data_IF_516462322334
#
_entry.id   IF_516462322334
#
_cell.length_a   1.000
_cell.length_b   1.000
_cell.length_c   1.000
_cell.angle_alpha   90.00
_cell.angle_beta   90.00
_cell.angle_gamma   90.00
#
_symmetry.space_group_name_H-M   'P 1'
#
loop_
_entity.id
_entity.type
_entity.pdbx_description
1 polymer ?
#
# COMPACT_ATOMS: atom_id res chain seq x y z
N UNK A 1 6.72 14.87 -24.95
CA UNK A 1 7.64 14.23 -25.31
C UNK A 1 6.79 12.35 -25.79
N UNK A 2 7.26 12.59 -27.00
CA UNK A 2 7.24 10.81 -27.30
C UNK A 2 7.45 9.85 -26.72
N UNK A 3 6.64 8.99 -25.64
CA UNK A 3 6.70 8.02 -25.53
C UNK A 3 6.52 6.66 -26.39
N UNK A 4 8.23 5.84 -26.98
CA UNK A 4 7.40 5.27 -27.69
C UNK A 4 6.58 3.75 -27.23
N UNK A 5 5.87 3.78 -25.76
CA UNK A 5 5.62 2.97 -24.79
C UNK A 5 4.03 2.51 -25.05
N UNK A 6 3.71 2.44 -26.60
CA UNK A 6 2.34 1.26 -26.64
C UNK A 6 2.00 0.65 -27.74
N UNK A 7 2.05 -0.78 -27.41
CA UNK A 7 1.76 -1.78 -28.03
C UNK A 7 0.11 -2.25 -27.58
N UNK A 8 -0.83 -1.16 -27.40
CA UNK A 8 -1.92 -1.83 -27.37
C UNK A 8 -2.71 -2.23 -28.19
N UNK A 9 -3.27 -3.21 -28.66
CA UNK A 9 -4.49 -3.89 -29.73
C UNK A 9 -5.78 -3.22 -28.71
N UNK A 10 -6.44 -2.29 -29.66
CA UNK A 10 -7.62 -1.91 -29.25
C UNK A 10 -8.60 -2.25 -30.62
N UNK A 11 -9.27 -3.62 -30.06
CA UNK A 11 -10.34 -4.23 -30.68
C UNK A 11 -11.94 -3.62 -30.81
N UNK A 12 -12.09 -3.04 -31.53
CA UNK A 12 -13.52 -2.50 -31.23
C UNK A 12 -14.15 -3.50 -32.38
N UNK A 13 -15.28 -4.21 -31.47
CA UNK A 13 -15.78 -5.50 -32.06
C UNK A 13 -17.25 -5.70 -32.32
N UNK A 14 -17.90 -4.26 -31.88
CA UNK A 14 -19.60 -3.69 -32.79
C UNK A 14 -19.35 -3.87 -33.97
N UNK A 15 -17.99 -3.18 -34.61
CA UNK A 15 -18.16 -2.79 -36.14
C UNK A 15 -17.91 -4.48 -36.88
N UNK A 16 -17.29 -5.33 -36.03
CA UNK A 16 -16.33 -6.65 -37.46
C UNK A 16 -17.13 -7.68 -36.90
N UNK A 17 -18.10 -7.62 -36.32
CA UNK A 17 -18.72 -8.73 -35.91
C UNK A 17 -20.54 -9.48 -36.66
N UNK A 18 -20.51 -10.29 -37.53
CA UNK A 18 -21.96 -10.13 -38.36
C UNK A 18 -22.91 -10.78 -37.21
N UNK A 19 -24.39 -10.53 -37.63
CA UNK A 19 -25.67 -11.01 -36.88
C UNK A 19 -25.54 -12.38 -36.49
N UNK A 20 -25.11 -13.02 -36.63
CA UNK A 20 -25.07 -14.44 -36.69
C UNK A 20 -23.51 -15.15 -35.33
N UNK A 21 -22.82 -13.86 -35.42
CA UNK A 21 -21.52 -14.05 -34.52
C UNK A 21 -22.19 -13.63 -32.72
N UNK A 22 -23.20 -12.47 -33.03
CA UNK A 22 -23.85 -11.68 -32.41
C UNK A 22 -24.71 -12.71 -31.16
N UNK A 23 -25.07 -13.57 -31.41
CA UNK A 23 -26.09 -14.88 -31.43
C UNK A 23 -25.16 -15.75 -30.79
N UNK A 24 -23.90 -16.02 -30.88
CA UNK A 24 -23.42 -17.13 -30.34
C UNK A 24 -22.92 -16.87 -29.24
N UNK A 25 -23.20 -17.56 -27.82
CA UNK A 25 -22.86 -17.34 -26.48
C UNK A 25 -20.94 -17.54 -26.35
N UNK A 26 -20.11 -18.11 -27.83
CA UNK A 26 -18.53 -17.36 -27.80
C UNK A 26 -18.27 -17.48 -29.21
N UNK A 27 -17.41 -16.47 -29.06
CA UNK A 27 -16.59 -16.41 -30.68
C UNK A 27 -15.04 -16.30 -30.53
N UNK A 28 -14.40 -17.03 -31.83
CA UNK A 28 -13.00 -16.28 -31.75
C UNK A 28 -12.20 -15.85 -32.85
N UNK A 29 -11.64 -14.80 -32.36
CA UNK A 29 -10.80 -13.46 -33.02
C UNK A 29 -10.01 -14.35 -34.00
N UNK A 30 -10.04 -13.86 -35.32
CA UNK A 30 -9.05 -14.34 -35.90
C UNK A 30 -7.14 -14.29 -35.74
N UNK A 31 -6.35 -15.12 -35.92
CA UNK A 31 -4.97 -14.59 -35.50
C UNK A 31 -4.29 -14.00 -35.78
N UNK A 32 -4.16 -13.19 -34.64
CA UNK A 32 -3.23 -11.52 -34.78
C UNK A 32 -1.59 -11.78 -34.45
N UNK A 33 -0.59 -11.34 -34.79
CA UNK A 33 0.41 -10.93 -34.83
C UNK A 33 1.09 -10.26 -33.36
N UNK A 34 1.48 -10.91 -31.91
CA UNK A 34 2.39 -9.33 -31.50
C UNK A 34 2.80 -8.78 -31.58
N UNK A 35 2.88 -7.82 -31.81
CA UNK A 35 3.46 -6.32 -32.14
C UNK A 35 4.40 -6.14 -31.11
N UNK A 36 5.35 -7.01 -30.93
CA UNK A 36 6.49 -6.50 -29.65
C UNK A 36 8.48 -6.97 -30.25
N UNK A 37 8.66 -5.82 -29.94
CA UNK A 37 10.23 -6.35 -30.60
C UNK A 37 10.98 -6.23 -29.24
N UNK A 38 11.78 -7.85 -29.51
CA UNK A 38 12.96 -8.01 -28.30
C UNK A 38 12.56 -8.09 -27.23
N UNK A 39 11.15 -8.98 -26.65
CA UNK A 39 10.87 -9.09 -25.51
C UNK A 39 11.54 -9.84 -24.67
N UNK A 40 11.74 -9.31 -23.31
CA UNK A 40 12.69 -10.45 -22.34
C UNK A 40 11.90 -9.29 -20.92
N UNK A 41 12.51 -10.17 -20.04
CA UNK A 41 12.71 -11.40 -20.09
C UNK A 41 11.35 -12.73 -20.40
N UNK A 42 10.16 -12.00 -20.52
CA UNK A 42 8.96 -12.17 -20.96
C UNK A 42 8.38 -11.67 -21.61
N UNK A 43 7.12 -11.77 -22.32
CA UNK A 43 5.80 -11.09 -22.46
C UNK A 43 4.58 -10.82 -21.30
N UNK A 44 4.54 -9.53 -20.92
CA UNK A 44 3.23 -9.09 -20.29
C UNK A 44 2.07 -8.63 -20.77
N UNK A 45 1.03 -9.43 -20.44
CA UNK A 45 -0.68 -9.47 -21.28
C UNK A 45 -1.47 -9.20 -19.92
N UNK A 46 -2.34 -7.68 -20.14
CA UNK A 46 -3.74 -7.66 -19.27
C UNK A 46 -4.55 -7.43 -20.19
N UNK A 47 -5.43 -7.75 -19.89
CA UNK A 47 -6.88 -6.77 -20.61
C UNK A 47 -8.07 -6.11 -20.01
N UNK A 48 -8.33 -5.50 -21.03
CA UNK A 48 -9.54 -4.46 -20.67
C UNK A 48 -10.90 -4.33 -21.47
N UNK A 49 -12.07 -4.76 -20.92
CA UNK A 49 -12.81 -4.60 -22.07
C UNK A 49 -14.31 -3.64 -20.91
N UNK A 50 -15.01 -3.09 -22.50
CA UNK A 50 -16.23 -2.13 -21.85
C UNK A 50 -17.31 -3.29 -22.49
N UNK A 51 -18.51 -3.58 -21.38
CA UNK A 51 -19.78 -4.05 -21.92
C UNK A 51 -20.68 -3.46 -21.27
N UNK A 52 -22.18 -3.31 -21.83
CA UNK A 52 -23.17 -2.36 -21.39
C UNK A 52 -23.97 -3.02 -20.31
N UNK A 53 -23.84 -4.06 -19.30
CA UNK A 53 -24.97 -4.52 -18.81
C UNK A 53 -24.52 -4.04 -17.58
N UNK A 54 -25.80 -3.88 -17.10
CA UNK A 54 -25.85 -3.39 -14.71
C UNK A 54 -25.69 -4.81 -14.32
N UNK A 55 -24.72 -5.51 -14.79
CA UNK A 55 -24.22 -6.35 -14.02
C UNK A 55 -22.78 -6.84 -14.25
N UNK A 56 -21.82 -6.41 -13.32
CA UNK A 56 -20.32 -7.61 -14.49
C UNK A 56 -20.13 -8.58 -14.27
N UNK A 57 -19.08 -9.32 -14.82
CA UNK A 57 -18.87 -10.91 -15.37
C UNK A 57 -19.41 -11.54 -15.82
N UNK A 58 -20.39 -11.04 -16.35
CA UNK A 58 -21.14 -11.77 -18.01
C UNK A 58 -20.07 -12.16 -19.15
N UNK A 59 -19.18 -11.58 -19.60
CA UNK A 59 -18.33 -11.95 -20.48
C UNK A 59 -17.12 -12.25 -19.69
N UNK A 60 -16.07 -13.44 -20.27
CA UNK A 60 -14.81 -13.63 -20.15
C UNK A 60 -14.21 -13.56 -21.26
N UNK A 61 -13.21 -13.68 -21.17
CA UNK A 61 -12.37 -13.17 -22.51
C UNK A 61 -10.88 -14.21 -21.72
N UNK A 62 -10.87 -15.49 -22.60
CA UNK A 62 -9.99 -16.70 -22.74
C UNK A 62 -8.59 -16.12 -23.98
N UNK A 63 -7.64 -16.29 -23.73
CA UNK A 63 -6.44 -16.31 -24.90
C UNK A 63 -5.58 -17.30 -24.60
N UNK A 64 -5.12 -17.47 -26.24
CA UNK A 64 -3.86 -18.43 -26.36
C UNK A 64 -3.08 -17.72 -27.16
N UNK A 65 -1.65 -18.72 -27.64
CA UNK A 65 -0.65 -18.23 -27.97
C UNK A 65 0.06 -19.17 -29.12
N UNK A 66 0.94 -18.38 -30.34
CA UNK A 66 1.41 -19.39 -31.21
C UNK A 66 2.61 -19.10 -31.87
N UNK A 67 3.57 -19.97 -31.79
CA UNK A 67 5.09 -19.17 -32.27
C UNK A 67 4.95 -18.86 -34.22
N UNK A 68 3.80 -19.72 -34.65
CA UNK A 68 3.47 -19.61 -35.79
C UNK A 68 2.30 -19.47 -36.77
N UNK A 69 0.96 -18.86 -35.67
CA UNK A 69 -0.51 -18.78 -35.98
C UNK A 69 -0.50 -19.99 -36.73
N UNK A 70 -0.36 -21.01 -36.43
CA UNK A 70 -0.67 -22.13 -36.47
C UNK A 70 -0.94 -23.68 -35.93
N UNK A 71 0.25 -23.57 -35.12
CA UNK A 71 0.25 -24.40 -33.69
C UNK A 71 -0.10 -23.74 -32.87
N UNK A 72 -1.37 -24.21 -31.39
CA UNK A 72 -1.84 -23.22 -30.46
C UNK A 72 -1.49 -24.17 -29.09
N UNK A 73 -1.13 -23.45 -28.39
CA UNK A 73 -1.45 -24.03 -27.20
C UNK A 73 -2.86 -24.20 -26.89
N UNK A 74 -2.89 -24.45 -25.19
CA UNK A 74 -4.42 -24.33 -24.89
C UNK A 74 -5.35 -23.10 -24.30
N UNK A 75 -6.49 -22.79 -24.44
CA UNK A 75 -6.70 -21.67 -23.78
C UNK A 75 -6.63 -21.14 -22.31
N UNK A 76 -6.10 -19.86 -21.79
CA UNK A 76 -6.15 -19.52 -20.89
C UNK A 76 -7.31 -18.71 -20.34
N UNK A 77 -7.79 -18.09 -19.43
CA UNK A 77 -9.23 -17.29 -19.31
C UNK A 77 -7.93 -16.05 -18.65
N UNK A 78 -8.71 -15.15 -19.10
CA UNK A 78 -8.42 -13.94 -17.84
C UNK A 78 -8.36 -14.04 -16.77
N UNK A 79 -8.10 -13.78 -15.42
CA UNK A 79 -8.29 -13.74 -14.15
C UNK A 79 -8.77 -12.43 -13.80
N UNK A 80 -10.52 -11.88 -14.00
CA UNK A 80 -10.75 -10.63 -13.81
C UNK A 80 -9.82 -9.58 -12.23
N UNK A 81 -9.90 -8.63 -12.58
CA UNK A 81 -8.96 -7.72 -11.31
C UNK A 81 -10.46 -7.31 -10.41
N UNK A 82 -10.79 -8.17 -9.33
CA UNK A 82 -11.52 -8.11 -8.28
C UNK A 82 -12.52 -6.67 -7.71
N UNK A 83 -11.50 -5.63 -8.01
CA UNK A 83 -11.71 -4.31 -7.07
C UNK A 83 -11.63 -2.83 -7.94
N UNK A 84 -11.87 -3.36 -9.27
CA UNK A 84 -11.65 -2.53 -10.24
C UNK A 84 -12.67 -1.01 -10.08
N UNK A 85 -12.42 0.48 -9.29
CA UNK A 85 -13.01 1.08 -9.67
C UNK A 85 -13.29 1.64 -10.83
N UNK A 86 -14.51 2.34 -11.37
CA UNK A 86 -14.98 2.87 -12.42
C UNK A 86 -13.90 3.51 -13.02
N UNK A 87 -13.59 2.92 -14.11
CA UNK A 87 -12.43 3.66 -15.69
C UNK A 87 -12.93 3.96 -16.66
N UNK A 88 -12.10 3.73 -17.35
CA UNK A 88 -12.43 3.94 -19.45
C UNK A 88 -13.03 2.57 -19.68
N UNK A 89 -12.74 1.13 -18.88
CA UNK A 89 -13.57 -0.16 -19.23
C UNK A 89 -13.93 -0.14 -18.45
N UNK A 90 -15.19 -1.40 -18.24
CA UNK A 90 -16.25 -1.79 -17.44
C UNK A 90 -15.61 -3.00 -16.54
N UNK A 91 -14.70 -3.81 -17.16
CA UNK A 91 -13.80 -5.02 -16.14
C UNK A 91 -12.60 -4.63 -17.03
N UNK A 92 -11.66 -5.40 -16.33
CA UNK A 92 -10.29 -5.45 -16.39
C UNK A 92 -9.50 -6.87 -15.72
N UNK A 93 -8.76 -7.14 -16.29
CA UNK A 93 -7.94 -8.54 -16.17
C UNK A 93 -6.33 -8.18 -15.27
N UNK A 94 -6.19 -8.90 -13.96
CA UNK A 94 -5.13 -8.98 -13.33
C UNK A 94 -4.11 -9.54 -14.62
N UNK A 95 -2.66 -9.28 -14.69
CA UNK A 95 -1.57 -9.27 -15.67
C UNK A 95 -1.11 -11.01 -15.68
N UNK A 96 -0.70 -11.23 -16.37
CA UNK A 96 -0.06 -12.75 -17.00
C UNK A 96 1.35 -12.57 -17.87
N UNK A 97 1.68 -13.22 -17.61
CA UNK A 97 3.03 -13.56 -18.35
C UNK A 97 3.53 -14.57 -19.25
N UNK A 98 4.01 -14.85 -20.60
CA UNK A 98 4.27 -15.59 -21.47
C UNK A 98 5.30 -15.33 -21.60
N UNK A 99 5.63 -16.88 -22.38
CA UNK A 99 7.53 -16.62 -22.62
C UNK A 99 7.50 -15.80 -24.49
N UNK A 100 8.97 -15.28 -24.25
CA UNK A 100 8.55 -14.15 -25.20
C UNK A 100 8.68 -14.85 -26.59
N UNK A 101 8.99 -16.78 -26.88
CA UNK A 101 8.60 -17.13 -28.01
C UNK A 101 7.61 -16.52 -29.05
N UNK A 102 6.48 -16.35 -28.21
CA UNK A 102 5.21 -16.50 -28.98
C UNK A 102 5.14 -14.67 -29.74
N UNK A 103 4.44 -15.14 -31.49
CA UNK A 103 4.24 -13.73 -31.84
C UNK A 103 3.01 -14.10 -32.09
N UNK A 104 2.12 -15.20 -32.50
CA UNK A 104 0.90 -14.52 -32.45
C UNK A 104 -0.22 -15.23 -30.86
N UNK A 105 -1.41 -14.52 -31.30
CA UNK A 105 -2.44 -14.87 -30.12
C UNK A 105 -3.52 -14.83 -30.91
N UNK A 106 -4.72 -15.47 -30.38
CA UNK A 106 -6.57 -15.48 -30.44
C UNK A 106 -6.95 -15.30 -29.34
N UNK A 107 -7.66 -14.58 -29.39
CA UNK A 107 -8.98 -14.42 -28.44
C UNK A 107 -10.28 -15.13 -28.39
N UNK A 108 -10.99 -15.79 -27.33
CA UNK A 108 -12.19 -16.22 -27.90
C UNK A 108 -12.57 -15.21 -26.81
N UNK A 109 -13.98 -14.60 -27.10
CA UNK A 109 -14.98 -14.06 -25.85
C UNK A 109 -16.19 -15.40 -25.36
N UNK A 110 -16.64 -14.99 -24.63
CA UNK A 110 -17.53 -16.63 -23.92
C UNK A 110 -18.15 -15.24 -23.17
N UNK A 111 -19.77 -15.06 -23.47
CA UNK A 111 -20.72 -14.70 -22.61
C UNK A 111 -21.92 -15.85 -22.07
N UNK A 112 -22.53 -15.67 -21.39
CA UNK A 112 -23.39 -16.13 -20.30
C UNK A 112 -24.33 -15.88 -20.84
N UNK A 113 -24.66 -14.56 -21.11
CA UNK A 113 -26.01 -14.19 -21.45
C UNK A 113 -26.54 -14.95 -23.04
N UNK A 114 -27.53 -15.90 -22.62
CA UNK A 114 -28.39 -17.44 -23.74
C UNK A 114 -29.85 -16.03 -24.50
N UNK A 115 -29.34 -15.14 -23.88
CA UNK A 115 -30.75 -14.79 -24.58
C UNK A 115 -30.65 -12.80 -24.70
N UNK A 116 -29.65 -12.46 -24.83
CA UNK A 116 -29.91 -10.78 -24.56
C UNK A 116 -28.26 -10.61 -26.04
N UNK A 117 -27.42 -11.54 -26.66
CA UNK A 117 -26.55 -11.23 -27.45
C UNK A 117 -25.40 -10.63 -26.66
N UNK A 118 -24.41 -10.38 -27.39
CA UNK A 118 -22.81 -10.09 -26.85
C UNK A 118 -22.92 -8.36 -26.81
N UNK A 119 -22.54 -8.36 -25.42
CA UNK A 119 -22.76 -6.82 -24.92
C UNK A 119 -21.65 -6.15 -24.40
N UNK A 120 -20.57 -6.30 -25.51
CA UNK A 120 -19.20 -6.26 -25.71
C UNK A 120 -18.66 -4.92 -26.21
N UNK A 121 -18.18 -4.18 -26.47
CA UNK A 121 -18.08 -3.31 -27.17
C UNK A 121 -16.56 -2.39 -27.72
N UNK A 122 -15.87 -2.99 -27.33
CA UNK A 122 -14.51 -2.50 -27.04
C UNK A 122 -13.86 -3.84 -26.07
N UNK A 123 -12.44 -3.91 -26.72
CA UNK A 123 -11.59 -4.59 -25.55
C UNK A 123 -10.26 -4.09 -26.15
N UNK A 124 -9.84 -3.98 -25.04
CA UNK A 124 -8.17 -4.26 -25.45
C UNK A 124 -7.23 -4.72 -24.74
N UNK A 125 -6.60 -5.19 -25.49
CA UNK A 125 -5.09 -6.30 -25.22
C UNK A 125 -3.82 -5.72 -25.39
N UNK A 126 -2.97 -5.27 -24.01
CA UNK A 126 -2.06 -4.62 -23.51
C UNK A 126 -0.99 -5.84 -23.82
N UNK A 127 0.00 -5.85 -24.52
CA UNK A 127 1.11 -6.13 -24.49
C UNK A 127 2.11 -5.71 -24.42
N UNK A 128 3.29 -6.29 -23.23
CA UNK A 128 4.40 -5.18 -22.39
C UNK A 128 5.35 -5.94 -22.53
N UNK A 129 6.04 -5.03 -23.19
CA UNK A 129 8.02 -5.96 -23.01
C UNK A 129 8.69 -4.82 -21.86
N UNK A 130 9.00 -5.81 -20.91
CA UNK A 130 9.29 -4.98 -19.53
C UNK A 130 11.16 -4.82 -18.87
N UNK A 131 11.74 -5.18 -20.50
CA UNK A 131 12.87 -5.24 -20.54
C UNK A 131 13.45 -4.08 -21.56
N UNK A 132 12.72 -3.76 -22.19
CA UNK A 132 13.10 -2.33 -23.34
C UNK A 132 13.75 -1.26 -22.57
N UNK A 133 13.09 -0.74 -21.53
CA UNK A 133 13.26 0.37 -20.91
C UNK A 133 14.12 0.26 -19.98
N UNK A 134 14.56 -1.25 -18.81
CA UNK A 134 15.47 -1.08 -18.18
C UNK A 134 16.98 -0.53 -18.49
N UNK A 135 17.16 -0.77 -19.98
CA UNK A 135 18.58 -0.20 -20.84
C UNK A 135 18.71 1.21 -20.64
N UNK A 136 18.17 1.70 -20.83
CA UNK A 136 17.82 3.61 -20.98
C UNK A 136 18.19 4.14 -19.82
N UNK A 137 17.65 3.27 -18.76
CA UNK A 137 18.15 3.77 -17.00
C UNK A 137 19.51 4.05 -16.69
N UNK A 138 20.18 3.00 -16.99
CA UNK A 138 21.28 3.45 -16.54
C UNK A 138 22.17 4.10 -17.16
N UNK A 139 21.89 5.27 -17.71
CA UNK A 139 22.36 6.57 -17.93
C UNK A 139 22.14 7.57 -18.04
N UNK A 140 21.06 7.37 -17.06
CA UNK A 140 20.26 8.76 -16.61
C UNK A 140 20.28 9.13 -14.64
N UNK A 141 20.50 8.12 -14.08
CA UNK A 141 20.45 7.92 -12.53
C UNK A 141 21.72 9.37 -11.56
N UNK A 142 22.22 10.19 -12.10
CA UNK A 142 22.74 10.93 -11.92
C UNK A 142 22.40 12.12 -11.42
N UNK A 143 20.91 12.58 -11.47
CA UNK A 143 20.52 13.35 -11.63
C UNK A 143 19.48 13.78 -11.00
N UNK A 144 19.13 13.23 -9.71
CA UNK A 144 17.94 13.15 -8.58
C UNK A 144 18.39 13.17 -7.44
N UNK A 145 18.28 14.68 -7.35
CA UNK A 145 18.49 15.30 -5.90
C UNK A 145 18.35 14.93 -4.66
N UNK A 146 19.53 14.67 -4.18
CA UNK A 146 19.76 13.97 -2.67
C UNK A 146 19.37 14.61 -1.51
N UNK A 147 18.34 15.73 -1.83
CA UNK A 147 17.62 16.53 -0.49
C UNK A 147 16.98 15.52 0.46
N UNK A 148 17.86 15.71 1.34
CA UNK A 148 17.87 14.63 2.53
C UNK A 148 16.58 15.48 3.22
N UNK A 149 14.96 15.20 3.40
CA UNK A 149 14.32 15.53 4.59
C UNK A 149 14.68 14.61 5.51
N UNK A 150 15.02 15.77 6.49
CA UNK A 150 15.71 15.33 8.01
C UNK A 150 14.76 14.33 8.56
N UNK A 151 14.98 12.98 8.96
CA UNK A 151 14.29 11.87 9.12
C UNK A 151 14.86 11.74 10.64
N UNK A 152 14.41 13.18 11.64
CA UNK A 152 15.22 12.89 12.79
C UNK A 152 14.37 12.72 13.84
N UNK A 153 13.10 11.71 13.79
CA UNK A 153 12.28 11.06 14.45
C UNK A 153 12.34 9.31 14.52
N UNK A 154 13.08 8.75 13.88
CA UNK A 154 12.71 7.42 13.59
C UNK A 154 14.34 6.57 13.57
N UNK A 155 14.57 6.19 14.64
CA UNK A 155 16.23 5.32 14.77
C UNK A 155 15.93 3.89 14.29
N UNK A 156 14.88 3.29 13.84
CA UNK A 156 14.73 2.16 13.00
C UNK A 156 16.22 2.10 11.76
N UNK A 157 16.25 1.23 11.34
CA UNK A 157 17.23 0.55 10.73
C UNK A 157 15.90 0.80 9.33
N UNK A 158 16.73 2.09 8.06
CA UNK A 158 15.84 1.91 7.10
C UNK A 158 16.22 0.75 6.27
N UNK A 159 15.27 -0.08 5.76
CA UNK A 159 15.64 -1.10 4.93
C UNK A 159 16.08 -0.83 3.51
N UNK A 160 16.93 -1.68 2.90
CA UNK A 160 17.43 -0.99 1.64
C UNK A 160 16.07 -1.37 0.57
N UNK A 161 16.29 -0.89 -0.62
CA UNK A 161 15.42 -1.07 -1.34
C UNK A 161 15.76 0.03 -2.62
N UNK A 162 14.80 -0.90 -3.91
CA UNK A 162 15.54 -0.71 -5.15
C UNK A 162 14.38 0.75 -5.93
N UNK A 163 15.31 2.00 -5.70
CA UNK A 163 14.44 3.27 -5.83
C UNK A 163 13.56 3.17 -7.17
N UNK A 164 12.92 3.94 -7.58
CA UNK A 164 11.79 4.48 -9.20
C UNK A 164 13.14 4.71 -9.83
N UNK A 165 13.95 5.26 -9.51
CA UNK A 165 14.99 5.71 -10.44
C UNK A 165 16.13 4.38 -11.46
N UNK A 166 15.58 3.05 -10.78
CA UNK A 166 16.44 1.99 -10.86
C UNK A 166 16.07 1.25 -11.85
N UNK A 167 14.16 1.52 -11.60
CA UNK A 167 13.53 0.18 -12.23
C UNK A 167 12.38 1.23 -12.93
N UNK A 168 12.21 2.47 -13.46
CA UNK A 168 11.37 3.16 -13.48
C UNK A 168 11.78 4.29 -13.84
N UNK A 169 12.89 4.63 -14.09
CA UNK A 169 13.32 6.06 -15.10
C UNK A 169 12.89 7.10 -15.57
N UNK A 170 11.83 7.20 -16.37
CA UNK A 170 10.91 7.51 -17.60
C UNK A 170 10.03 8.32 -16.54
N UNK A 171 9.17 8.36 -15.70
CA UNK A 171 8.77 8.72 -15.21
C UNK A 171 8.47 9.12 -13.57
N UNK A 172 8.78 10.14 -13.78
CA UNK A 172 9.23 10.85 -12.30
C UNK A 172 8.10 12.34 -11.66
N UNK A 173 6.73 11.80 -10.99
CA UNK A 173 5.91 12.26 -10.86
C UNK A 173 6.28 14.04 -10.08
N UNK A 174 5.73 14.93 -9.79
CA UNK A 174 5.42 15.82 -9.34
C UNK A 174 5.18 15.39 -7.77
N UNK A 175 5.85 15.82 -6.89
CA UNK A 175 5.22 15.86 -5.32
C UNK A 175 4.06 16.13 -4.78
N UNK A 176 3.19 15.44 -4.43
CA UNK A 176 2.27 15.70 -3.70
C UNK A 176 2.00 15.90 -1.81
N UNK A 177 1.84 17.13 -1.76
CA UNK A 177 1.44 17.37 -0.25
C UNK A 177 1.74 16.27 0.91
N UNK A 178 2.49 16.82 2.03
CA UNK A 178 2.90 15.42 2.89
C UNK A 178 1.43 15.36 3.86
N UNK A 179 0.89 14.29 3.61
CA UNK A 179 -0.36 13.22 4.71
C UNK A 179 0.26 12.57 5.90
N UNK A 180 -0.82 12.86 6.46
CA UNK A 180 -0.87 12.05 7.86
C UNK A 180 -1.12 10.79 7.87
N UNK A 181 -0.24 9.19 7.62
CA UNK A 181 -0.35 8.17 7.35
C UNK A 181 -0.69 8.02 8.88
N UNK A 182 -1.62 7.15 8.97
CA UNK A 182 -2.33 6.17 10.51
C UNK A 182 -2.54 5.02 9.79
N UNK A 183 -2.48 4.81 9.07
CA UNK A 183 -2.85 2.70 8.65
C UNK A 183 -1.58 2.12 7.20
N UNK A 184 -1.74 1.29 7.55
CA UNK A 184 -0.39 0.06 6.48
C UNK A 184 -2.01 -0.55 5.89
N UNK A 185 -1.96 -0.61 4.69
CA UNK A 185 -2.60 -2.01 4.24
C UNK A 185 -1.87 -2.67 3.25
N UNK A 186 -1.96 -3.96 3.43
CA UNK A 186 -1.18 -5.37 2.56
C UNK A 186 -2.42 -5.37 1.62
N UNK A 187 -1.35 -6.17 0.54
CA UNK A 187 -1.97 -6.29 -1.09
C UNK A 187 -1.10 -7.88 -1.60
N UNK A 188 -1.59 -8.09 -2.73
CA UNK A 188 -0.92 -9.14 -2.74
C UNK A 188 -1.16 -8.49 -4.23
N UNK A 189 0.09 -8.97 -5.46
CA UNK A 189 -0.44 -8.67 -6.74
C UNK A 189 -1.73 -9.41 -7.33
N UNK A 190 -1.56 -10.71 -6.83
CA UNK A 190 -2.32 -11.64 -7.64
C UNK A 190 -2.15 -12.01 -8.63
N UNK A 191 -0.87 -12.04 -9.08
CA UNK A 191 -0.42 -12.36 -10.62
C UNK A 191 0.58 -13.81 -10.30
N UNK A 192 1.44 -14.08 -11.15
CA UNK A 192 2.42 -15.54 -11.02
C UNK A 192 3.34 -15.37 -9.92
N UNK A 193 3.45 -16.35 -9.16
CA UNK A 193 4.23 -16.70 -8.14
C UNK A 193 5.39 -16.67 -8.55
N UNK A 194 6.15 -16.99 -9.83
CA UNK A 194 7.62 -17.08 -10.31
C UNK A 194 7.52 -15.87 -11.27
N UNK A 195 8.93 -15.30 -11.26
CA UNK A 195 9.28 -14.48 -12.15
C UNK A 195 10.90 -14.77 -12.59
N UNK A 196 11.29 -14.94 -13.49
CA UNK A 196 12.79 -14.44 -14.59
C UNK A 196 13.29 -13.18 -13.90
N UNK A 197 13.04 -11.89 -13.65
CA UNK A 197 12.82 -10.96 -13.49
C UNK A 197 12.36 -10.31 -11.98
N UNK A 198 12.32 -9.70 -11.19
CA UNK A 198 11.24 -9.02 -10.38
C UNK A 198 10.80 -7.58 -10.47
N UNK A 199 12.10 -6.97 -11.20
CA UNK A 199 12.11 -5.44 -11.64
C UNK A 199 11.65 -5.05 -13.20
N UNK A 200 11.46 -6.36 -13.85
CA UNK A 200 10.77 -6.39 -15.01
C UNK A 200 9.45 -7.16 -14.39
N UNK A 201 8.81 -7.63 -12.99
CA UNK A 201 7.28 -7.76 -13.00
C UNK A 201 7.03 -6.38 -12.20
N UNK A 202 7.47 -5.68 -11.32
CA UNK A 202 7.21 -4.31 -10.93
C UNK A 202 6.92 -3.09 -12.33
N UNK A 203 7.86 -3.35 -13.38
CA UNK A 203 7.38 -2.69 -14.70
C UNK A 203 6.47 -3.11 -15.18
N UNK A 204 6.43 -4.30 -15.24
CA UNK A 204 4.63 -4.66 -16.08
C UNK A 204 3.53 -4.53 -14.88
N UNK A 205 3.44 -4.07 -13.70
CA UNK A 205 2.88 -4.02 -12.82
C UNK A 205 2.18 -2.27 -13.00
N UNK A 206 3.63 -1.38 -13.21
CA UNK A 206 3.48 0.02 -13.31
C UNK A 206 2.87 -0.38 -14.83
N UNK A 207 3.02 -0.75 -16.04
CA UNK A 207 2.17 -0.30 -16.93
C UNK A 207 0.88 -1.03 -17.23
N UNK A 208 0.51 -2.27 -16.55
CA UNK A 208 -1.01 -2.87 -16.21
C UNK A 208 -1.55 -1.14 -15.47
N UNK A 209 -1.45 -1.22 -14.44
CA UNK A 209 -1.66 0.13 -13.60
C UNK A 209 -1.92 1.34 -14.09
N UNK A 210 -1.23 1.67 -15.03
CA UNK A 210 -1.25 2.81 -16.50
C UNK A 210 -1.82 2.89 -17.36
N UNK A 211 -1.90 1.91 -17.65
CA UNK A 211 -3.00 1.17 -19.47
C UNK A 211 -3.88 0.49 -18.79
N UNK A 212 -4.07 -0.25 -18.71
CA UNK A 212 -5.29 -1.16 -18.45
C UNK A 212 -6.36 -0.79 -17.11
N UNK A 213 -5.93 -0.84 -16.09
CA UNK A 213 -6.22 0.15 -14.99
C UNK A 213 -6.63 1.45 -15.06
N UNK A 214 -5.19 2.41 -15.50
CA UNK A 214 -6.07 3.93 -16.51
C UNK A 214 -5.37 5.24 -14.88
N UNK A 215 -4.62 3.89 -14.09
CA UNK A 215 -4.21 4.68 -12.50
C UNK A 215 -3.34 5.63 -13.34
N UNK A 216 -2.61 6.85 -12.60
CA UNK A 216 -1.50 7.81 -12.67
C UNK A 216 -0.57 7.50 -12.99
N UNK A 217 -0.15 6.34 -11.73
CA UNK A 217 0.67 5.67 -11.48
C UNK A 217 0.77 4.03 -11.33
N UNK A 218 1.34 3.54 -10.70
CA UNK A 218 1.54 2.43 -9.95
C UNK A 218 0.77 2.76 -8.51
N UNK A 219 0.03 1.36 -8.52
CA UNK A 219 -0.97 1.81 -7.71
C UNK A 219 -0.79 2.00 -5.98
N UNK A 220 0.32 1.19 -5.77
CA UNK A 220 1.04 0.84 -4.25
C UNK A 220 2.63 1.83 -4.05
N UNK A 221 2.24 1.86 -2.78
CA UNK A 221 3.99 2.94 -2.45
C UNK A 221 4.92 2.05 -2.20
N UNK A 222 5.02 0.40 -1.91
CA UNK A 222 5.83 -0.18 -1.57
C UNK A 222 5.71 -1.30 -2.19
N UNK A 223 6.45 -2.55 -2.86
CA UNK A 223 6.55 -3.82 -3.33
C UNK A 223 6.97 -4.56 -3.13
N UNK A 224 7.24 -5.62 -2.33
CA UNK A 224 8.19 -6.87 -1.86
C UNK A 224 8.55 -7.70 -3.06
N UNK A 225 9.54 -8.75 -3.31
CA UNK A 225 9.43 -9.32 -3.94
C UNK A 225 9.39 -10.89 -3.72
N UNK A 226 9.37 -12.11 -3.53
CA UNK A 226 9.67 -13.33 -2.97
C UNK A 226 10.88 -13.99 -2.78
N UNK A 227 11.93 -12.62 -3.37
CA UNK A 227 13.39 -12.90 -2.94
C UNK A 227 13.69 -12.71 -1.64
N UNK A 228 13.07 -11.37 -1.45
CA UNK A 228 12.78 -10.44 0.03
C UNK A 228 13.21 -8.95 -0.66
N UNK A 229 13.56 -8.47 -2.42
CA UNK A 229 13.61 -7.26 -2.60
C UNK A 229 12.64 -6.68 -2.43
N UNK A 230 12.58 -5.33 -1.57
CA UNK A 230 11.83 -3.79 -1.52
C UNK A 230 11.93 -3.29 -2.83
N UNK A 231 10.90 -2.56 -3.56
CA UNK A 231 11.00 -1.90 -4.13
C UNK A 231 10.29 -0.94 -4.26
N UNK A 232 10.60 0.88 -4.54
CA UNK A 232 9.66 1.44 -4.18
C UNK A 232 8.57 2.16 -5.52
N UNK A 233 7.64 1.84 -4.87
CA UNK A 233 6.55 2.27 -6.13
C UNK A 233 6.01 3.82 -5.64
N UNK A 234 4.85 4.34 -5.48
CA UNK A 234 4.28 5.52 -5.53
C UNK A 234 5.27 6.80 -4.22
N UNK A 235 6.09 6.60 -4.25
CA UNK A 235 7.05 7.79 -3.39
C UNK A 235 7.58 8.78 -4.03
N UNK A 236 7.00 10.16 -3.81
CA UNK A 236 8.03 11.01 -3.83
C UNK A 236 9.22 11.51 -3.12
N UNK A 237 10.13 11.67 -3.46
CA UNK A 237 10.85 12.77 -2.62
C UNK A 237 11.26 11.99 -0.86
N UNK A 238 10.73 11.07 -0.81
CA UNK A 238 10.79 9.94 0.57
C UNK A 238 9.36 10.12 1.40
N UNK A 239 8.43 10.62 0.32
CA UNK A 239 6.84 10.52 1.17
C UNK A 239 6.03 10.09 -0.25
N UNK A 240 5.26 9.15 1.01
CA UNK A 240 4.40 8.26 0.31
C UNK A 240 3.31 8.84 -0.19
N UNK A 241 2.86 9.01 -1.82
CA UNK A 241 1.55 9.72 -1.97
C UNK A 241 0.40 8.75 -2.19
N UNK A 242 -0.93 9.41 -2.21
CA UNK A 242 -2.32 8.25 -2.21
C UNK A 242 -2.10 7.40 -3.48
N UNK A 243 -1.97 6.12 -3.02
CA UNK A 243 -2.18 5.19 -3.85
C UNK A 243 -3.60 5.04 -5.05
N UNK A 244 -3.63 4.10 -5.65
CA UNK A 244 -4.26 4.13 -6.29
C UNK A 244 -5.21 2.30 -5.74
N UNK A 245 -4.97 1.97 -3.98
CA UNK A 245 -5.05 0.40 -3.82
C UNK A 245 -5.63 0.38 -2.86
N UNK A 246 -6.55 1.66 -2.19
CA UNK A 246 -7.17 1.00 -1.06
C UNK A 246 -8.80 1.76 -1.53
N UNK A 247 -9.33 1.49 -3.17
CA UNK A 247 -10.64 1.77 -2.84
C UNK A 247 -11.60 3.31 -2.50
N UNK A 248 -10.26 4.22 -2.97
CA UNK A 248 -10.48 5.70 -2.43
C UNK A 248 -10.44 5.86 -0.93
N UNK A 249 -9.87 4.75 -0.49
CA UNK A 249 -9.52 5.09 0.94
C UNK A 249 -7.95 5.38 1.00
N UNK A 250 -7.56 6.35 0.23
CA UNK A 250 -5.89 5.97 0.19
C UNK A 250 -5.18 7.39 0.90
N UNK A 251 -6.09 7.98 1.10
CA UNK A 251 -6.16 9.23 1.71
C UNK A 251 -4.78 9.17 3.28
N UNK A 252 -4.95 8.33 3.88
CA UNK A 252 -4.16 8.22 5.14
C UNK A 252 -3.29 6.67 5.10
N UNK A 253 -3.21 5.90 4.31
CA UNK A 253 -3.11 4.69 4.34
C UNK A 253 -1.54 4.63 3.46
N UNK A 254 -1.05 3.40 3.66
CA UNK A 254 0.68 2.92 2.56
C UNK A 254 0.07 1.76 2.04
N UNK A 255 -0.03 1.94 1.19
CA UNK A 255 -0.23 0.56 0.54
C UNK A 255 1.51 -0.66 0.25
N UNK A 256 1.32 -1.96 0.54
CA UNK A 256 2.63 -3.07 0.50
C UNK A 256 1.84 -3.23 -0.27
N UNK A 257 2.79 -3.89 -1.62
CA UNK A 257 2.08 -4.95 -2.34
C UNK A 257 3.12 -6.46 -2.31
N UNK A 258 2.50 -7.46 -1.84
CA UNK A 258 3.65 -8.47 -2.09
C UNK A 258 3.20 -9.04 -3.43
N UNK A 259 4.60 -9.21 -4.49
CA UNK A 259 4.35 -9.82 -5.69
C UNK A 259 3.94 -11.68 -5.63
N UNK A 260 3.12 -11.91 -6.53
CA UNK A 260 2.62 -13.11 -6.30
C UNK A 260 1.30 -13.07 -5.76
N UNK A 261 0.46 -14.29 -5.56
CA UNK A 261 -0.55 -14.79 -5.17
C UNK A 261 -0.41 -15.19 -3.97
N UNK A 262 -0.96 -15.01 -3.09
CA UNK A 262 -0.96 -15.95 -1.60
C UNK A 262 -2.60 -16.06 -1.09
N UNK A 263 -3.53 -16.36 -2.44
CA UNK A 263 -4.71 -17.46 -1.56
C UNK A 263 -3.95 -18.59 -1.12
N UNK A 264 -3.38 -19.19 -1.68
CA UNK A 264 -3.05 -20.28 -0.94
C UNK A 264 -1.30 -20.94 -0.56
N UNK A 265 -0.90 -20.00 -1.47
CA UNK A 265 1.02 -19.91 -0.90
C UNK A 265 0.97 -19.03 -0.05
N UNK A 266 2.10 -19.76 0.84
CA UNK A 266 3.07 -18.88 2.17
C UNK A 266 3.64 -17.58 1.30
N UNK A 267 3.59 -16.13 1.61
CA UNK A 267 4.53 -15.55 1.27
C UNK A 267 6.25 -16.31 1.89
N UNK A 268 7.34 -16.95 0.82
CA UNK A 268 8.71 -16.76 1.77
C UNK A 268 8.88 -16.01 2.70
N UNK A 269 10.30 -17.39 3.48
CA UNK A 269 10.84 -16.31 4.60
C UNK A 269 11.77 -15.19 4.52
N UNK A 270 12.35 -14.96 2.78
CA UNK A 270 12.82 -13.67 2.48
C UNK A 270 11.69 -11.90 2.48
N UNK A 271 10.98 -13.03 2.22
CA UNK A 271 9.56 -12.02 1.43
C UNK A 271 9.08 -11.31 3.01
N UNK A 272 8.64 -12.49 3.68
CA UNK A 272 8.45 -12.22 5.25
C UNK A 272 9.86 -11.31 6.28
N UNK A 273 10.42 -11.48 6.21
CA UNK A 273 11.80 -10.60 6.59
C UNK A 273 12.01 -9.17 6.39
N UNK A 274 11.62 -9.15 4.64
CA UNK A 274 11.59 -7.98 4.09
C UNK A 274 10.39 -7.02 4.56
N UNK A 275 9.27 -7.59 5.10
CA UNK A 275 7.98 -7.22 5.33
C UNK A 275 8.15 -6.16 6.51
N UNK A 276 8.76 -7.62 7.65
CA UNK A 276 8.59 -6.68 8.95
C UNK A 276 9.77 -5.68 9.11
N UNK A 277 10.97 -5.52 7.92
CA UNK A 277 11.68 -4.74 8.07
C UNK A 277 11.04 -3.46 7.96
N UNK A 278 10.13 -3.67 6.65
CA UNK A 278 9.53 -2.42 6.29
C UNK A 278 8.68 -1.83 6.62
N UNK A 279 7.86 -2.86 7.47
CA UNK A 279 6.62 -2.41 8.44
C UNK A 279 7.44 -1.90 9.74
N UNK A 280 8.35 -2.38 9.97
CA UNK A 280 8.99 -1.48 11.65
C UNK A 280 8.94 -0.02 11.12
N UNK A 281 10.73 -0.18 9.88
CA UNK A 281 10.29 1.56 9.43
C UNK A 281 9.77 1.94 9.52
N UNK A 282 8.34 2.01 9.01
CA UNK A 282 7.33 2.61 8.50
C UNK A 282 6.16 2.79 9.84
N UNK A 283 6.48 1.89 10.46
CA UNK A 283 5.62 2.42 11.78
C UNK A 283 6.26 3.48 12.81
N UNK A 284 7.64 3.30 12.64
CA UNK A 284 8.71 3.94 13.41
C UNK A 284 8.37 5.17 13.28
N UNK A 285 8.68 5.66 11.53
CA UNK A 285 8.68 6.79 10.77
C UNK A 285 7.34 7.99 10.84
N UNK A 286 5.82 7.27 11.06
CA UNK A 286 4.79 7.76 11.44
C UNK A 286 4.15 7.11 12.57
N UNK A 287 4.96 6.93 13.73
CA UNK A 287 4.47 6.95 14.79
C UNK A 287 3.14 6.17 15.10
N UNK A 288 3.02 5.05 14.60
CA UNK A 288 2.11 4.05 14.10
C UNK A 288 2.28 3.05 15.46
N UNK A 289 1.60 2.62 16.40
CA UNK A 289 1.76 1.50 17.03
C UNK A 289 0.85 0.34 16.13
N UNK A 290 1.81 -0.96 15.94
CA UNK A 290 1.02 -1.92 15.40
C UNK A 290 -0.06 -2.68 15.91
N UNK A 291 -0.28 -2.33 16.69
CA UNK A 291 -1.02 -3.29 17.36
C UNK A 291 -2.38 -2.66 17.83
N UNK A 292 -2.39 -1.03 17.92
CA UNK A 292 -3.55 -0.19 18.26
C UNK A 292 -4.72 0.20 17.53
N UNK A 293 -5.77 -0.07 17.63
CA UNK A 293 -6.95 0.24 16.69
C UNK A 293 -7.06 1.62 17.02
N UNK A 294 -7.39 2.11 15.74
CA UNK A 294 -7.04 3.98 15.69
C UNK A 294 -8.53 4.05 14.67
N UNK A 295 -9.28 5.56 14.67
CA UNK A 295 -9.48 5.60 13.51
C UNK A 295 -9.56 5.91 12.30
N UNK A 296 -10.12 5.38 11.38
CA UNK A 296 -9.80 5.69 9.77
C UNK A 296 -10.98 6.35 9.13
N UNK A 297 -10.73 7.37 9.06
CA UNK A 297 -11.31 8.37 8.31
C UNK A 297 -12.24 8.10 7.00
N UNK A 298 -11.24 7.35 6.09
CA UNK A 298 -11.79 7.58 4.95
C UNK A 298 -12.70 5.62 4.71
N UNK A 299 -13.16 4.97 6.27
CA UNK A 299 -13.95 3.86 6.28
C UNK A 299 -14.77 4.29 7.10
N UNK A 300 -14.97 5.69 8.02
CA UNK A 300 -15.36 6.13 9.08
C UNK A 300 -15.50 5.57 10.20
N UNK A 301 -14.80 4.47 10.72
CA UNK A 301 -14.67 2.99 11.36
C UNK A 301 -13.19 3.07 11.99
N UNK A 302 -13.64 2.44 13.38
CA UNK A 302 -11.87 1.76 14.53
C UNK A 302 -11.44 0.75 13.58
N UNK A 303 -10.22 0.78 12.96
CA UNK A 303 -9.27 -0.61 12.70
C UNK A 303 -7.99 -0.59 13.32
N UNK A 304 -7.28 -1.44 12.92
CA UNK A 304 -5.62 -1.42 13.12
C UNK A 304 -5.11 -1.18 12.30
N UNK A 305 -4.20 -0.71 12.73
CA UNK A 305 -3.19 0.31 12.18
C UNK A 305 -2.18 -0.44 11.04
N UNK A 306 -2.27 -1.65 10.48
CA UNK A 306 -2.05 -2.68 9.64
C UNK A 306 -2.92 -3.92 9.67
N UNK A 307 -3.58 -3.55 8.34
CA UNK A 307 -4.80 -4.39 8.25
C UNK A 307 -4.51 -4.92 6.63
N UNK A 308 -5.38 -5.81 6.13
CA UNK A 308 -5.22 -6.43 4.83
C UNK A 308 -6.59 -5.68 3.77
N UNK A 309 -6.38 -5.80 1.98
CA UNK A 309 -7.41 -5.22 1.50
C UNK A 309 -8.64 -5.07 1.64
N UNK A 310 -9.24 -6.56 1.95
CA UNK A 310 -10.65 -7.07 2.53
C UNK A 310 -11.09 -5.99 3.21
N UNK A 311 -10.48 -5.10 3.93
CA UNK A 311 -11.29 -4.72 4.63
C UNK A 311 -11.71 -3.48 4.23
N UNK A 312 -11.38 -2.38 3.23
CA UNK A 312 -11.60 -1.48 2.19
C UNK A 312 -12.82 -1.87 1.19
N UNK A 313 -12.57 -3.20 0.91
CA UNK A 313 -13.16 -3.38 -0.62
C UNK A 313 -13.90 -4.83 -0.89
N UNK A 314 -14.57 -5.49 -1.69
CA UNK A 314 -14.42 -6.83 -2.23
C UNK A 314 -14.20 -7.22 -2.53
N UNK A 315 -12.61 -7.90 -1.64
CA UNK A 315 -11.52 -8.60 -2.83
C UNK A 315 -11.12 -9.61 -2.06
N UNK A 316 -10.25 -10.47 -2.78
CA UNK A 316 -9.82 -11.68 -2.21
C UNK A 316 -8.53 -10.99 -1.55
N UNK A 317 -7.87 -10.40 -2.20
CA UNK A 317 -6.50 -9.40 -1.90
C UNK A 317 -6.71 -9.66 -0.27
N UNK A 318 -5.69 -9.44 0.20
CA UNK A 318 -4.09 -10.37 0.02
C UNK A 318 -3.90 -11.60 -0.38
N UNK A 319 -5.26 -12.15 -0.38
CA UNK A 319 -5.20 -13.75 -0.31
C UNK A 319 -5.65 -14.46 0.84
N UNK A 320 -6.13 -15.12 1.30
CA UNK A 320 -6.38 -16.21 2.62
C UNK A 320 -4.87 -16.15 3.57
N UNK A 321 -3.90 -16.61 2.70
CA UNK A 321 -2.60 -17.27 3.20
C UNK A 321 -2.13 -15.76 3.53
N UNK A 322 -1.93 -14.72 3.41
CA UNK A 322 -1.45 -13.32 3.94
C UNK A 322 -2.56 -12.61 4.70
N UNK A 323 -3.61 -12.97 4.59
CA UNK A 323 -5.01 -12.28 5.56
C UNK A 323 -4.69 -12.81 6.51
N UNK A 324 -4.42 -14.20 6.53
CA UNK A 324 -4.40 -14.79 7.89
C UNK A 324 -3.06 -14.60 8.87
N UNK A 325 -1.84 -14.28 8.31
CA UNK A 325 -0.82 -13.83 9.15
C UNK A 325 -0.69 -12.62 9.38
N UNK A 326 -1.48 -11.29 9.13
CA UNK A 326 -1.81 -10.20 9.64
C UNK A 326 -1.67 -10.19 11.04
N UNK A 327 -2.15 -10.75 11.77
CA UNK A 327 -2.25 -10.89 13.76
C UNK A 327 -0.99 -11.06 14.01
N UNK A 328 -0.03 -12.13 13.41
CA UNK A 328 1.32 -12.52 14.08
C UNK A 328 2.75 -10.96 12.96
N UNK A 329 1.74 -10.44 12.49
CA UNK A 329 2.55 -9.79 11.29
C UNK A 329 3.01 -8.59 12.27
N UNK A 330 1.85 -7.93 12.91
CA UNK A 330 1.12 -6.80 14.06
C UNK A 330 2.01 -7.20 15.66
N UNK A 331 2.06 -8.42 15.69
CA UNK A 331 3.19 -8.54 16.83
C UNK A 331 4.81 -8.07 16.82
N UNK A 332 4.88 -9.02 15.55
CA UNK A 332 6.32 -9.30 14.79
C UNK A 332 6.79 -7.65 14.92
N UNK A 333 6.01 -6.98 14.11
CA UNK A 333 6.32 -5.43 14.06
C UNK A 333 6.74 -5.13 15.31
N UNK A 334 5.66 -5.09 16.19
CA UNK A 334 5.99 -4.32 17.66
C UNK A 334 6.83 -4.56 18.28
N UNK A 335 7.32 -5.87 18.59
CA UNK A 335 8.80 -6.77 19.38
C UNK A 335 9.61 -6.05 18.32
N UNK A 336 9.54 -5.89 17.42
CA UNK A 336 11.17 -5.07 16.39
C UNK A 336 11.32 -3.99 16.81
N UNK A 337 9.98 -2.51 16.58
CA UNK A 337 10.02 -1.41 16.99
C UNK A 337 10.79 -1.73 18.35
N UNK A 338 10.14 -2.03 19.27
CA UNK A 338 10.56 -2.14 21.04
C UNK A 338 12.23 -2.33 20.86
N UNK A 339 12.73 -3.59 20.03
CA UNK A 339 14.29 -3.97 20.26
C UNK A 339 15.04 -3.15 19.37
N UNK A 340 15.08 -2.58 18.09
CA UNK A 340 15.86 -2.29 17.19
C UNK A 340 15.58 -0.82 17.12
N UNK A 341 14.26 -0.18 17.12
CA UNK A 341 14.03 1.24 16.89
C UNK A 341 13.83 1.95 17.78
N UNK A 342 13.40 1.66 19.15
CA UNK A 342 14.55 1.78 20.34
C UNK A 342 15.88 1.24 20.73
N UNK A 343 16.82 1.79 20.26
CA UNK A 343 17.88 1.56 20.64
C UNK A 343 17.71 1.96 22.12
N UNK A 344 17.82 1.38 23.20
CA UNK A 344 18.24 1.55 24.59
C UNK A 344 19.53 2.40 23.85
N UNK A 345 19.34 4.28 23.98
CA UNK A 345 21.00 4.05 23.78
C UNK A 345 21.34 4.48 25.30
N UNK A 346 22.69 3.91 25.49
CA UNK A 346 23.67 4.14 26.26
C UNK A 346 23.12 5.49 26.42
N UNK A 347 22.39 6.04 27.09
CA UNK A 347 22.10 7.02 27.86
C UNK A 347 22.98 7.26 28.63
N UNK A 348 24.42 7.72 28.50
CA UNK A 348 25.18 8.52 29.51
C UNK A 348 23.49 9.34 30.18
N UNK A 349 22.97 8.73 31.42
CA UNK A 349 21.95 9.37 31.97
C UNK A 349 22.20 10.57 32.28
N UNK A 350 21.39 11.21 31.67
CA UNK A 350 20.94 12.54 31.62
C UNK A 350 19.39 12.10 32.23
N UNK A 351 19.21 11.78 32.46
CA UNK A 351 17.49 11.74 33.65
C UNK A 351 16.80 12.83 32.27
N UNK A 352 15.72 12.86 31.61
CA UNK A 352 15.28 13.47 31.16
C UNK A 352 13.31 13.74 31.46
N UNK A 353 12.99 14.95 31.76
CA UNK A 353 11.83 14.82 32.08
C UNK A 353 10.58 14.52 31.39
N UNK A 354 9.53 13.05 32.25
CA UNK A 354 9.25 12.39 32.08
C UNK A 354 7.44 12.46 32.98
N UNK A 355 6.25 12.10 32.50
CA UNK A 355 4.79 12.49 33.03
C UNK A 355 3.78 11.13 32.06
N UNK A 356 3.23 10.03 33.23
CA UNK A 356 2.21 9.35 32.66
C UNK A 356 0.92 10.15 34.00
N UNK A 357 -0.05 10.17 33.54
CA UNK A 357 -1.06 10.52 34.03
C UNK A 357 -2.16 8.74 33.90
N UNK A 358 -2.79 8.05 35.40
CA UNK A 358 -3.39 7.00 35.65
C UNK A 358 -3.95 7.07 36.41
N UNK A 359 -5.78 6.26 37.05
CA UNK A 359 -6.37 5.59 35.55
C UNK A 359 -6.37 7.44 34.52
N UNK A 360 -6.82 6.94 33.54
CA UNK A 360 -6.81 7.40 32.38
C UNK A 360 -7.77 6.65 31.06
N UNK A 361 -9.21 6.54 31.03
CA UNK A 361 -10.11 7.41 31.48
C UNK A 361 -10.19 7.48 33.23
N UNK A 362 -10.36 8.50 33.79
CA UNK A 362 -10.68 8.60 35.60
C UNK A 362 -11.78 8.28 35.77
N UNK A 363 -12.12 8.33 36.97
CA UNK A 363 -13.33 8.16 38.01
C UNK A 363 -12.65 9.16 38.95
N UNK A 364 -12.47 8.62 40.13
CA UNK A 364 -12.49 9.34 41.44
C UNK A 364 -11.25 9.88 41.57
N UNK A 365 -9.91 9.09 41.11
CA UNK A 365 -8.83 9.21 41.26
C UNK A 365 -7.66 9.59 40.24
N UNK A 366 -6.75 10.47 40.21
CA UNK A 366 -5.65 10.58 39.27
C UNK A 366 -4.36 10.56 39.89
N UNK A 367 -3.42 10.08 39.27
CA UNK A 367 -2.61 10.06 39.73
C UNK A 367 -1.10 10.13 38.57
N UNK A 368 0.09 11.51 38.92
CA UNK A 368 0.99 11.35 37.78
C UNK A 368 1.97 10.91 38.26
N UNK A 369 2.47 9.48 37.29
CA UNK A 369 3.83 9.11 37.18
C UNK A 369 5.07 9.74 36.92
N UNK A 370 5.66 9.96 36.87
CA UNK A 370 7.12 10.63 36.52
C UNK A 370 8.54 10.39 36.70
N UNK A 371 9.22 11.23 36.25
CA UNK A 371 10.80 11.69 36.36
C UNK A 371 11.28 13.16 36.25
N UNK A 372 11.77 13.79 37.44
CA UNK A 372 12.19 15.31 37.19
C UNK A 372 14.04 14.75 37.29
N UNK A 373 14.70 15.40 36.47
CA UNK A 373 16.07 15.18 35.88
C UNK A 373 16.85 15.85 37.33
N UNK A 374 16.32 16.83 37.53
CA UNK A 374 17.66 17.60 38.95
C UNK A 374 16.49 18.68 39.57
N UNK A 375 17.47 18.96 40.66
CA UNK A 375 17.17 19.50 41.89
C UNK A 375 16.34 21.31 41.07
N UNK A 376 15.43 21.59 40.28
CA UNK A 376 15.23 22.90 39.45
C UNK A 376 13.48 22.81 40.02
N UNK A 377 12.72 24.08 39.99
CA UNK A 377 11.75 23.96 40.30
C UNK A 377 10.58 23.80 38.94
N UNK A 378 10.53 22.32 40.03
CA UNK A 378 9.15 22.06 39.22
C UNK A 378 8.18 21.78 39.61
N UNK A 379 6.85 22.12 38.41
CA UNK A 379 5.62 22.48 38.85
C UNK A 379 4.53 21.37 37.91
N UNK A 380 3.47 20.93 38.35
CA UNK A 380 2.76 20.63 37.52
C UNK A 380 1.38 21.45 37.18
N UNK A 381 0.49 21.91 36.10
CA UNK A 381 -0.72 22.33 35.70
C UNK A 381 -1.92 21.28 35.58
N UNK A 382 -3.36 21.62 35.71
CA UNK A 382 -3.80 20.89 35.19
C UNK A 382 -5.16 21.98 34.68
N UNK A 383 -5.34 21.95 33.32
CA UNK A 383 -6.18 23.13 32.94
C UNK A 383 -6.85 22.16 32.22
N UNK A 384 -8.19 23.46 32.12
CA UNK A 384 -9.38 23.05 31.12
C UNK A 384 -8.73 23.15 29.38
N UNK A 385 -9.51 22.68 28.67
CA UNK A 385 -9.70 22.66 27.36
C UNK A 385 -9.48 24.15 26.58
N UNK A 386 -9.97 25.31 27.29
CA UNK A 386 -9.89 26.76 27.02
C UNK A 386 -8.64 27.23 27.35
N UNK A 387 -8.04 26.18 28.07
CA UNK A 387 -6.57 27.15 28.58
C UNK A 387 -6.42 27.52 30.43
N UNK A 388 -7.37 27.73 30.64
CA UNK A 388 -7.47 28.20 31.94
C UNK A 388 -6.88 26.97 32.93
N UNK A 389 -5.69 27.11 33.44
CA UNK A 389 -5.52 26.49 35.08
C UNK A 389 -6.39 26.64 35.97
N UNK A 390 -6.50 25.26 35.98
CA UNK A 390 -8.15 24.79 37.25
C UNK A 390 -6.61 24.24 38.68
N UNK A 391 -5.50 24.02 38.63
CA UNK A 391 -5.06 23.42 39.63
C UNK A 391 -3.61 23.74 38.92
N UNK A 392 -2.91 24.13 40.37
CA UNK A 392 -1.37 24.09 39.71
C UNK A 392 -0.72 23.61 41.25
N UNK A 393 0.55 22.91 41.83
CA UNK A 393 1.35 22.31 42.48
C UNK A 393 3.26 21.91 42.01
N UNK A 394 3.72 22.79 42.70
CA UNK A 394 4.54 22.72 42.74
C UNK A 394 5.13 21.00 43.14
N UNK A 395 6.50 20.97 42.61
CA UNK A 395 6.70 19.49 42.77
C UNK A 395 8.12 19.47 43.67
N UNK A 396 8.35 18.99 44.57
CA UNK A 396 9.50 19.11 45.66
C UNK A 396 10.38 17.52 45.73
N UNK A 397 10.62 17.56 44.56
CA UNK A 397 11.06 15.85 44.41
C UNK A 397 12.23 16.22 42.88
N UNK A 398 13.28 15.17 42.83
CA UNK A 398 14.20 15.21 41.99
C UNK A 398 14.41 13.84 42.05
N UNK A 399 14.04 13.06 40.50
CA UNK A 399 13.89 11.78 40.71
C UNK A 399 12.34 11.31 40.07
N UNK A 400 12.05 10.03 40.20
CA UNK A 400 11.30 9.23 40.19
C UNK A 400 9.71 9.82 40.90
N UNK A 401 8.71 9.97 40.84
CA UNK A 401 7.69 10.89 41.70
C UNK A 401 6.38 10.19 41.26
N UNK A 402 5.35 9.57 42.37
CA UNK A 402 3.63 9.27 42.08
C UNK A 402 3.21 10.21 42.83
N UNK A 403 2.43 11.06 42.20
CA UNK A 403 2.08 12.32 42.64
C UNK A 403 0.17 11.76 42.47
N UNK A 404 -0.53 12.00 43.91
CA UNK A 404 -1.88 11.21 43.82
C UNK A 404 -2.62 13.21 43.60
N UNK A 405 -3.66 13.31 42.47
CA UNK A 405 -3.97 14.74 42.13
C UNK A 405 -5.00 14.96 43.34
N UNK A 406 -4.90 15.59 44.75
CA UNK A 406 -5.74 15.64 45.65
C UNK A 406 -7.13 16.73 44.82
N UNK A 407 -8.11 16.17 45.25
CA UNK A 407 -9.41 16.55 44.86
C UNK A 407 -9.77 16.68 43.71
N UNK A 408 -9.14 15.86 42.83
CA UNK A 408 -9.64 14.86 41.68
C UNK A 408 -11.17 14.63 41.38
N UNK A 409 -11.58 13.98 42.69
CA UNK A 409 -12.99 13.83 42.82
C UNK A 409 -14.00 15.00 42.48
N UNK A 410 -13.39 16.18 43.02
CA UNK A 410 -14.38 17.59 42.45
C UNK A 410 -14.10 18.15 41.19
N UNK A 411 -13.86 17.23 40.43
CA UNK A 411 -13.63 17.72 38.66
C UNK A 411 -14.72 17.09 38.29
N UNK A 412 -15.51 18.18 37.48
CA UNK A 412 -16.67 17.98 36.31
C UNK A 412 -15.90 16.74 35.64
N UNK A 413 -16.56 15.86 34.76
CA UNK A 413 -17.45 14.84 33.89
C UNK A 413 -16.40 16.00 32.80
N UNK A 414 -15.03 15.38 31.99
CA UNK A 414 -14.78 16.25 30.81
C UNK A 414 -13.20 16.32 30.40
N UNK A 415 -13.13 16.78 29.23
CA UNK A 415 -11.43 16.28 28.94
C UNK A 415 -10.87 17.71 29.70
N UNK A 416 -9.15 16.99 30.20
CA UNK A 416 -8.03 17.96 30.59
C UNK A 416 -7.02 18.06 30.45
N UNK A 417 -5.85 18.76 30.28
CA UNK A 417 -4.66 18.92 29.79
C UNK A 417 -3.87 19.02 31.07
N UNK A 418 -3.14 17.95 30.99
CA UNK A 418 -1.93 18.11 32.74
C UNK A 418 -0.54 18.44 31.75
N UNK A 419 -0.09 19.67 32.23
CA UNK A 419 1.43 20.15 32.23
C UNK A 419 2.30 19.33 33.28
N UNK A 420 3.46 19.07 33.07
CA UNK A 420 4.29 19.09 34.20
C UNK A 420 5.43 19.87 32.81
N UNK A 421 5.94 20.97 34.14
CA UNK A 421 6.98 21.83 33.61
C UNK A 421 8.77 21.38 34.55
N UNK A 422 9.35 21.70 33.64
CA UNK A 422 10.84 21.82 34.52
C UNK A 422 11.77 22.90 33.85
N UNK A 423 12.05 24.17 34.69
CA UNK A 423 12.47 24.79 33.92
C UNK A 423 11.99 25.32 32.81
N UNK A 424 12.95 25.33 31.60
CA UNK A 424 12.04 25.79 30.07
C UNK A 424 11.65 24.10 29.30
N UNK A 425 11.37 23.44 30.16
CA UNK A 425 11.17 22.07 29.50
C UNK A 425 9.38 22.19 30.33
N UNK A 426 8.39 21.73 29.26
CA UNK A 426 6.86 21.06 29.44
C UNK A 426 7.07 20.17 28.40
N UNK A 427 6.11 19.30 28.97
CA UNK A 427 5.57 17.72 28.36
C UNK A 427 4.12 18.07 28.81
N UNK A 428 3.19 17.71 27.69
CA UNK A 428 1.67 17.63 28.25
C UNK A 428 1.25 16.37 27.61
N UNK A 429 -0.28 15.86 29.21
CA UNK A 429 -0.65 14.60 28.56
C UNK A 429 -2.36 15.26 28.76
N UNK A 430 -3.14 14.51 27.91
CA UNK A 430 -4.39 14.40 27.98
C UNK A 430 -5.08 13.62 28.93
N UNK A 431 -5.94 13.95 29.64
CA UNK A 431 -6.59 13.15 30.57
C UNK A 431 -8.53 13.06 30.31
N UNK A 432 -9.29 12.25 30.90
CA UNK A 432 -10.41 12.07 30.65
C UNK A 432 -10.93 11.53 32.22
N UNK A 433 -11.70 12.45 32.42
CA UNK A 433 -12.75 12.13 33.73
C UNK A 433 -14.05 12.27 33.17
N UNK A 434 -14.62 10.46 33.81
CA UNK A 434 -16.07 10.44 33.96
C UNK A 434 -16.80 10.94 34.98
#
# INVERSE_FOLDING_TARGET
MKSNLIASDNLDLTTNLSIDQLKNTAFTITPRPIQLNGATPFISVSAAWYETNDKPGNTTLAIRFSTNGSAWDSWTDFKLYDHFEKGRFTETSTQMYIDKKYTYYQLQVNSNLLHEGLNIHAILINFYNPGYDLKACSNSVNRYDQRRVSTESCTCFKPNYVSRAKWNCLYVPTPTAKQAITHIILHHSGGPALSASWEATVLSLWNTSTITYGYTDIAYNWLIAPDGTIYEGRVYNGIESPGDHFCNADAQTIGICMLGSYDDQQITLKAKSALIQLLTWKSCLWELNPEEITYLASLGSLQRTIEGHRLGCQTACPGDSLQSLIPRLRSAVNTELKRTCFSTPIYDQKATLQMTCYPNPSTHQLYLNGYVPQNQLSYYQILSMDGRILKSKTLTVSGSFNEKVKGWDQFKPGVYCVLLTESNHTIRQKVIKL
#
